data_IF_904212164990
#
_entry.id   IF_904212164990
#
_cell.length_a   1.000
_cell.length_b   1.000
_cell.length_c   1.000
_cell.angle_alpha   90.00
_cell.angle_beta   90.00
_cell.angle_gamma   90.00
#
_symmetry.space_group_name_H-M   'P 1'
#
loop_
_entity.id
_entity.type
_entity.pdbx_description
1 polymer ?
#
# COMPACT_ATOMS: atom_id res chain seq x y z
N UNK A 1 10.17 13.47 11.48
CA UNK A 1 11.05 11.90 11.05
C UNK A 1 10.85 11.23 12.63
N UNK A 2 9.56 11.75 13.27
CA UNK A 2 9.66 11.31 15.20
C UNK A 2 8.72 10.09 15.08
N UNK A 3 7.44 10.09 14.85
CA UNK A 3 6.30 8.84 15.81
C UNK A 3 6.76 7.66 14.77
N UNK A 4 6.94 7.47 13.25
CA UNK A 4 6.59 6.09 12.72
C UNK A 4 7.95 5.43 13.02
N UNK A 5 9.15 5.79 12.88
CA UNK A 5 10.25 5.90 13.28
C UNK A 5 10.58 4.86 14.52
N UNK A 6 9.99 5.59 15.47
CA UNK A 6 9.77 4.95 16.80
C UNK A 6 9.18 4.07 16.78
N UNK A 7 8.11 4.11 16.29
CA UNK A 7 7.33 2.57 16.33
C UNK A 7 7.80 1.34 15.55
N UNK A 8 8.50 1.86 14.41
CA UNK A 8 9.55 0.77 13.65
C UNK A 8 10.54 0.26 14.44
N UNK A 9 11.11 1.59 15.47
CA UNK A 9 12.57 0.92 15.98
C UNK A 9 12.16 0.14 17.61
N UNK A 10 11.36 0.30 18.06
CA UNK A 10 10.91 -0.39 18.88
C UNK A 10 10.31 -1.55 18.53
N UNK A 11 9.33 -1.86 17.57
CA UNK A 11 8.71 -3.13 17.15
C UNK A 11 10.27 -4.27 16.87
N UNK A 12 11.30 -3.57 15.93
CA UNK A 12 12.45 -4.33 15.35
C UNK A 12 13.47 -4.42 16.47
N UNK A 13 13.57 -3.66 17.11
CA UNK A 13 14.50 -4.09 18.54
C UNK A 13 13.74 -4.99 19.60
N UNK A 14 12.77 -4.95 20.13
CA UNK A 14 11.72 -5.81 20.45
C UNK A 14 12.07 -7.28 20.03
N UNK A 15 11.57 -7.46 18.72
CA UNK A 15 11.53 -8.76 18.04
C UNK A 15 13.07 -8.91 18.20
N UNK A 16 14.37 -8.41 17.68
CA UNK A 16 15.79 -8.83 17.96
C UNK A 16 15.69 -9.29 19.12
N UNK A 17 15.55 -8.38 20.08
CA UNK A 17 15.92 -9.05 21.56
C UNK A 17 15.44 -10.37 21.66
N UNK A 18 13.89 -10.48 21.42
CA UNK A 18 13.34 -11.38 21.66
C UNK A 18 13.85 -13.33 21.33
N UNK A 19 14.13 -13.06 19.61
CA UNK A 19 14.84 -14.07 18.86
C UNK A 19 16.44 -14.16 19.41
N UNK A 20 16.81 -13.15 19.51
CA UNK A 20 18.44 -13.45 20.25
C UNK A 20 18.70 -14.21 21.52
N UNK A 21 17.33 -14.41 22.17
CA UNK A 21 17.59 -15.04 23.93
C UNK A 21 17.33 -16.25 23.56
N UNK A 22 17.01 -16.63 22.08
CA UNK A 22 16.64 -18.46 21.63
C UNK A 22 17.53 -18.93 20.78
N UNK A 23 18.38 -17.84 20.28
CA UNK A 23 18.80 -18.44 19.01
C UNK A 23 20.77 -18.22 18.94
N UNK A 24 20.16 -17.18 19.93
CA UNK A 24 22.30 -16.50 19.79
C UNK A 24 22.59 -15.65 18.57
N UNK A 25 22.94 -14.61 19.24
CA UNK A 25 23.25 -13.49 18.54
C UNK A 25 24.01 -12.88 17.13
N UNK A 26 24.99 -14.22 17.19
CA UNK A 26 26.10 -14.20 16.58
C UNK A 26 25.59 -14.85 14.64
N UNK A 27 24.66 -15.44 14.70
CA UNK A 27 23.94 -16.57 13.80
C UNK A 27 23.60 -15.77 12.46
N UNK A 28 24.13 -15.77 11.15
CA UNK A 28 23.41 -14.91 10.32
C UNK A 28 21.85 -15.26 9.98
N UNK A 29 21.68 -16.92 10.79
CA UNK A 29 20.23 -16.95 10.41
C UNK A 29 19.52 -17.01 11.62
N UNK A 30 19.65 -15.97 12.59
CA UNK A 30 18.99 -15.40 13.70
C UNK A 30 18.71 -14.00 13.26
N UNK A 31 19.61 -13.39 12.10
CA UNK A 31 19.41 -12.08 11.32
C UNK A 31 17.93 -11.96 10.55
N UNK A 32 18.26 -13.44 10.02
CA UNK A 32 17.14 -14.04 8.84
C UNK A 32 15.49 -14.50 9.22
N UNK A 33 15.80 -15.11 10.18
CA UNK A 33 14.77 -15.49 10.89
C UNK A 33 13.92 -14.47 11.75
N UNK A 34 14.39 -13.22 13.05
CA UNK A 34 14.47 -12.24 13.10
C UNK A 34 13.40 -11.32 11.80
N UNK A 35 14.17 -11.27 10.48
CA UNK A 35 13.25 -10.38 9.78
C UNK A 35 11.84 -10.88 9.35
N UNK A 36 12.33 -12.24 9.13
CA UNK A 36 10.91 -13.28 8.67
C UNK A 36 9.92 -13.13 9.63
N UNK A 37 9.75 -12.81 11.30
CA UNK A 37 9.60 -13.03 12.44
C UNK A 37 8.67 -11.73 12.17
N UNK A 38 9.58 -10.63 12.05
CA UNK A 38 9.18 -9.04 11.87
C UNK A 38 7.92 -8.86 10.61
N UNK A 39 7.97 -9.54 9.63
CA UNK A 39 7.56 -9.46 8.15
C UNK A 39 6.36 -10.04 8.59
N UNK A 40 5.77 -11.35 9.46
CA UNK A 40 5.07 -11.89 9.90
C UNK A 40 4.42 -11.36 10.75
N UNK A 41 4.46 -10.17 11.91
CA UNK A 41 3.95 -9.46 12.82
C UNK A 41 3.42 -8.86 11.99
N UNK A 42 4.48 -8.16 11.12
CA UNK A 42 3.49 -6.86 10.41
C UNK A 42 2.71 -7.31 9.79
N UNK A 43 2.84 -8.24 8.89
CA UNK A 43 1.64 -9.12 8.15
C UNK A 43 0.24 -9.54 9.01
N UNK A 44 0.54 -9.99 10.25
CA UNK A 44 -0.89 -10.31 11.10
C UNK A 44 -1.10 -8.95 11.79
N UNK A 45 -0.71 -7.78 12.01
CA UNK A 45 -1.09 -6.63 12.34
C UNK A 45 -1.90 -6.10 11.53
N UNK A 46 -1.37 -5.94 10.37
CA UNK A 46 -2.24 -5.57 9.26
C UNK A 46 -3.09 -6.15 8.89
N UNK A 47 -3.39 -7.56 9.29
CA UNK A 47 -4.68 -8.40 8.56
C UNK A 47 -5.97 -7.21 8.87
N UNK A 48 -6.52 -6.55 10.02
CA UNK A 48 -7.48 -6.00 10.18
C UNK A 48 -7.67 -4.51 9.22
N UNK A 49 -5.95 -4.53 8.94
CA UNK A 49 -6.75 -2.93 7.71
C UNK A 49 -6.78 -3.52 6.47
N UNK A 50 -6.20 -4.69 6.36
CA UNK A 50 -6.77 -5.08 4.77
C UNK A 50 -7.78 -5.38 4.74
N UNK A 51 -8.39 -6.56 5.76
CA UNK A 51 -10.16 -7.24 5.86
C UNK A 51 -10.86 -5.58 5.20
N UNK A 52 -10.50 -4.39 6.21
CA UNK A 52 -11.08 -3.10 5.30
C UNK A 52 -10.91 -2.37 4.76
N UNK A 53 -10.23 -2.64 3.90
CA UNK A 53 -9.52 -2.66 1.90
C UNK A 53 -10.49 -3.36 1.43
N UNK A 54 -10.47 -4.90 1.71
CA UNK A 54 -10.48 -5.37 1.00
C UNK A 54 -12.41 -5.49 0.66
N UNK A 55 -12.99 -5.18 1.91
CA UNK A 55 -14.25 -5.17 2.59
C UNK A 55 -14.98 -4.12 1.53
N UNK A 56 -14.02 -2.87 1.50
CA UNK A 56 -14.34 -1.80 0.63
C UNK A 56 -14.02 -1.53 -0.85
N UNK A 57 -13.37 -2.95 -1.23
CA UNK A 57 -13.08 -3.15 -2.89
C UNK A 57 -14.37 -3.95 -2.98
N UNK A 58 -14.83 -4.82 -2.29
CA UNK A 58 -15.73 -5.86 -2.56
C UNK A 58 -17.04 -4.75 -2.52
N UNK A 59 -17.43 -4.18 -1.78
CA UNK A 59 -19.01 -2.89 -2.01
C UNK A 59 -18.61 -2.15 -3.51
N UNK A 60 -17.48 -2.13 -4.11
CA UNK A 60 -17.33 -1.20 -5.26
C UNK A 60 -17.71 -2.21 -6.24
N UNK A 61 -17.49 -3.97 -6.21
CA UNK A 61 -17.85 -4.87 -7.34
C UNK A 61 -19.17 -4.65 -7.21
N UNK A 62 -20.16 -5.02 -5.61
CA UNK A 62 -21.53 -4.36 -5.68
C UNK A 62 -22.28 -3.71 -6.61
N UNK A 63 -21.37 -2.19 -6.76
CA UNK A 63 -22.34 -1.45 -7.26
C UNK A 63 -22.01 -1.17 -8.88
N UNK A 64 -20.99 -1.37 -9.19
CA UNK A 64 -21.05 -1.59 -10.61
C UNK A 64 -22.25 -1.88 -11.60
N UNK A 65 -22.75 -3.56 -11.05
CA UNK A 65 -23.98 -3.44 -11.75
C UNK A 65 -25.09 -2.27 -11.93
N UNK A 66 -25.22 -1.19 -10.72
CA UNK A 66 -26.32 -0.37 -10.93
C UNK A 66 -26.01 0.85 -11.24
N UNK A 67 -24.06 0.94 -11.41
CA UNK A 67 -23.74 2.16 -12.26
C UNK A 67 -24.04 2.16 -13.60
N UNK A 68 -23.90 0.89 -14.03
CA UNK A 68 -24.29 0.23 -15.59
C UNK A 68 -25.62 0.46 -15.93
N UNK A 69 -26.31 0.08 -15.24
CA UNK A 69 -28.15 0.47 -15.56
C UNK A 69 -28.19 2.22 -14.97
N UNK A 70 -27.41 2.77 -14.58
CA UNK A 70 -27.57 4.17 -14.70
C UNK A 70 -26.96 4.86 -16.03
N UNK A 71 -25.61 4.42 -16.36
CA UNK A 71 -25.16 4.17 -17.60
C UNK A 71 -26.22 4.45 -19.30
N UNK A 72 -26.83 3.45 -18.94
CA UNK A 72 -27.43 2.48 -19.79
C UNK A 72 -29.13 3.38 -19.28
N UNK A 73 -29.69 4.18 -18.56
CA UNK A 73 -30.47 4.96 -18.41
C UNK A 73 -30.24 6.85 -18.78
N UNK A 74 -29.11 7.20 -18.28
CA UNK A 74 -29.07 8.52 -18.25
C UNK A 74 -27.91 8.63 -19.60
N UNK A 75 -27.14 7.54 -20.01
CA UNK A 75 -25.86 7.56 -20.73
C UNK A 75 -26.09 8.95 -21.92
N UNK A 76 -27.31 9.41 -22.07
CA UNK A 76 -27.51 10.55 -23.71
C UNK A 76 -26.82 12.00 -22.59
N UNK A 77 -27.15 11.90 -21.44
CA UNK A 77 -27.25 13.06 -20.18
C UNK A 77 -26.07 13.37 -19.31
N UNK A 78 -24.88 13.45 -19.59
CA UNK A 78 -23.28 13.38 -18.98
C UNK A 78 -23.95 13.94 -17.41
N UNK A 79 -24.34 14.73 -17.49
CA UNK A 79 -24.47 16.13 -16.50
C UNK A 79 -25.47 15.07 -15.19
N UNK A 80 -26.85 14.66 -15.73
CA UNK A 80 -27.47 13.79 -14.63
C UNK A 80 -27.00 12.39 -14.61
N UNK A 81 -26.17 11.64 -15.30
CA UNK A 81 -25.38 10.50 -15.24
C UNK A 81 -24.11 10.84 -14.26
N UNK A 82 -23.25 11.72 -14.00
CA UNK A 82 -22.53 11.70 -13.23
C UNK A 82 -23.00 12.43 -11.36
N UNK A 83 -24.52 13.03 -11.17
CA UNK A 83 -24.79 13.03 -10.19
C UNK A 83 -25.64 12.39 -10.19
N UNK A 84 -26.52 11.53 -10.49
CA UNK A 84 -26.85 10.23 -10.06
C UNK A 84 -26.19 8.43 -9.68
N UNK A 85 -24.67 9.04 -10.35
CA UNK A 85 -23.42 8.02 -9.67
C UNK A 85 -23.20 8.54 -8.25
N UNK A 86 -23.30 9.95 -8.47
CA UNK A 86 -21.91 10.13 -7.09
C UNK A 86 -23.25 9.96 -6.30
N UNK A 87 -24.73 10.09 -6.10
CA UNK A 87 -26.17 9.86 -5.61
C UNK A 87 -26.12 8.54 -4.92
N UNK A 88 -25.69 7.40 -5.85
CA UNK A 88 -25.74 5.88 -5.93
C UNK A 88 -24.57 5.77 -5.00
N UNK A 89 -23.28 6.07 -5.03
CA UNK A 89 -22.17 6.09 -4.38
C UNK A 89 -22.63 6.82 -2.65
N UNK A 90 -23.14 7.59 -2.10
CA UNK A 90 -23.15 8.51 -0.89
C UNK A 90 -24.39 7.10 -0.54
N UNK A 91 -25.21 6.59 -1.21
CA UNK A 91 -26.49 5.67 -0.43
C UNK A 91 -25.69 4.48 -0.16
N UNK A 92 -25.03 4.23 -0.77
CA UNK A 92 -24.53 2.76 -1.01
C UNK A 92 -23.12 3.11 0.18
N UNK A 93 -22.81 4.11 1.00
CA UNK A 93 -21.43 4.00 1.61
C UNK A 93 -20.35 3.76 1.37
N UNK A 94 -20.28 3.84 -0.29
CA UNK A 94 -18.89 3.42 -0.77
C UNK A 94 -17.88 4.94 -1.17
N UNK A 95 -17.26 4.63 -0.82
CA UNK A 95 -15.68 5.52 -1.08
C UNK A 95 -14.95 5.28 -2.41
N UNK A 96 -15.49 5.91 -3.64
CA UNK A 96 -14.57 5.27 -4.74
C UNK A 96 -13.09 5.48 -4.45
N UNK A 97 -12.68 6.51 -3.75
CA UNK A 97 -11.25 6.75 -3.50
C UNK A 97 -10.61 5.98 -2.85
N UNK A 98 -11.15 5.11 -2.00
CA UNK A 98 -10.55 4.09 -1.20
C UNK A 98 -9.80 3.15 -1.61
N UNK A 99 -10.51 3.00 -2.83
CA UNK A 99 -9.66 1.76 -4.09
C UNK A 99 -8.72 2.75 -5.13
N UNK A 100 -8.22 3.80 -4.75
CA UNK A 100 -7.37 4.08 -5.67
C UNK A 100 -5.85 4.64 -4.55
N UNK A 101 -6.34 4.56 -3.49
CA UNK A 101 -5.54 4.69 -2.04
C UNK A 101 -3.96 4.21 -2.48
N UNK A 102 -4.02 2.48 -3.13
CA UNK A 102 -3.14 1.84 -2.84
C UNK A 102 -2.34 2.10 -4.64
N UNK A 103 -3.02 2.75 -4.94
CA UNK A 103 -2.47 3.16 -6.24
C UNK A 103 -1.60 4.75 -5.91
N UNK A 104 -2.35 4.97 -5.30
CA UNK A 104 -1.30 6.89 -5.12
C UNK A 104 -0.37 6.81 -4.19
N UNK A 105 -0.48 5.47 -3.45
CA UNK A 105 1.21 5.34 -2.26
C UNK A 105 1.89 4.47 -3.33
N UNK A 106 1.55 3.85 -4.24
CA UNK A 106 2.84 3.13 -4.90
C UNK A 106 3.26 3.47 -5.78
N UNK A 107 2.74 4.76 -6.94
CA UNK A 107 2.92 5.68 -7.93
C UNK A 107 4.19 5.99 -7.88
N UNK A 108 4.71 7.00 -6.64
CA UNK A 108 5.76 7.35 -6.20
C UNK A 108 6.85 6.26 -6.51
N UNK A 109 6.97 5.59 -6.06
CA UNK A 109 7.77 4.24 -6.17
C UNK A 109 8.20 3.97 -7.26
N UNK A 110 7.07 3.81 -8.19
CA UNK A 110 7.32 3.60 -9.34
C UNK A 110 7.93 5.08 -10.57
N UNK A 111 7.51 5.95 -9.94
CA UNK A 111 8.60 7.27 -10.77
C UNK A 111 9.52 7.63 -10.28
N UNK A 112 10.20 6.99 -9.03
CA UNK A 112 11.71 7.17 -8.73
C UNK A 112 12.25 6.13 -9.51
N UNK A 113 11.69 4.60 -9.52
CA UNK A 113 12.45 3.64 -10.24
C UNK A 113 12.78 4.19 -11.92
N UNK A 114 11.55 4.42 -12.15
CA UNK A 114 11.85 5.11 -13.59
C UNK A 114 12.89 5.74 -14.05
N UNK A 115 12.93 7.31 -13.06
CA UNK A 115 13.58 8.35 -12.72
C UNK A 115 15.20 7.89 -12.91
N UNK A 116 15.43 6.54 -11.66
CA UNK A 116 16.65 5.77 -12.09
C UNK A 116 17.44 5.27 -13.32
N UNK A 117 16.32 4.42 -13.44
CA UNK A 117 16.41 4.00 -14.85
C UNK A 117 16.84 4.47 -15.94
N UNK A 118 15.94 5.27 -16.28
CA UNK A 118 16.35 6.61 -17.32
C UNK A 118 17.78 7.38 -17.10
N UNK A 119 18.26 7.58 -15.63
CA UNK A 119 19.48 8.60 -15.39
C UNK A 119 20.46 6.66 -15.69
N UNK A 120 20.19 6.02 -15.45
CA UNK A 120 21.11 5.00 -15.83
C UNK A 120 21.54 4.57 -17.25
N UNK A 121 20.09 4.42 -18.30
CA UNK A 121 20.51 4.76 -19.45
C UNK A 121 20.99 5.16 -20.21
N UNK A 122 21.53 6.70 -19.38
CA UNK A 122 22.06 8.23 -19.69
C UNK A 122 23.61 8.07 -19.55
N UNK A 123 23.78 7.10 -18.88
CA UNK A 123 25.10 6.87 -18.04
C UNK A 123 25.28 7.93 -16.74
N UNK A 124 24.44 8.67 -16.06
CA UNK A 124 24.74 9.45 -15.06
C UNK A 124 24.35 8.75 -13.97
N UNK A 125 25.70 8.50 -13.36
CA UNK A 125 25.44 7.83 -12.16
C UNK A 125 24.88 9.15 -11.32
N UNK A 126 23.81 8.41 -10.24
CA UNK A 126 23.55 9.55 -9.41
C UNK A 126 22.59 8.85 -8.44
N UNK A 127 23.35 8.78 -7.11
CA UNK A 127 22.77 8.33 -5.82
C UNK A 127 23.87 7.51 -5.11
N UNK A 128 22.98 7.01 -4.33
CA UNK A 128 24.33 6.63 -2.61
C UNK A 128 25.52 5.31 -3.38
N UNK A 129 24.93 5.30 -4.58
CA UNK A 129 26.30 4.10 -5.41
C UNK A 129 27.65 5.00 -6.04
N UNK A 130 27.61 6.50 -6.30
CA UNK A 130 28.89 6.94 -6.88
C UNK A 130 29.62 7.30 -5.86
N UNK A 131 29.10 7.21 -4.28
CA UNK A 131 29.90 7.47 -2.87
C UNK A 131 30.57 6.52 -2.87
N UNK A 132 30.41 5.14 -3.17
CA UNK A 132 31.70 3.98 -2.74
C UNK A 132 32.81 3.81 -3.30
N UNK A 133 32.80 4.36 -4.52
CA UNK A 133 34.06 4.37 -5.36
C UNK A 133 34.85 5.62 -5.22
#
# INVERSE_FOLDING_TARGET
MGPLYWIISVVLVGFHRAFATVLGAENGWAWALAIMGLTVTIRAALIPLFVKQIKSSRNMQLIQPKVKELQKKYGHDRERLAQETMQLYRESNTNPFASCLPLIVQMPIFLALFRLLNLASRGEQRGILSAAD
#
